data_IF_686932755023
#
_entry.id   IF_686932755023
#
_cell.length_a   1.000
_cell.length_b   1.000
_cell.length_c   1.000
_cell.angle_alpha   90.00
_cell.angle_beta   90.00
_cell.angle_gamma   90.00
#
_symmetry.space_group_name_H-M   'P 1'
#
loop_
_entity.id
_entity.type
_entity.pdbx_description
1 polymer ?
#
# COMPACT_ATOMS: atom_id res chain seq x y z
N UNK A 1 27.07 -25.86 29.53
CA UNK A 1 28.11 -25.36 29.08
C UNK A 1 28.60 -23.99 27.88
N UNK A 2 28.39 -23.35 27.96
CA UNK A 2 28.71 -22.08 26.50
C UNK A 2 28.25 -22.67 24.97
N UNK A 3 28.92 -23.78 24.92
CA UNK A 3 28.78 -24.10 23.44
C UNK A 3 27.92 -24.86 22.99
N UNK A 4 27.22 -25.70 24.78
CA UNK A 4 25.89 -26.46 24.37
C UNK A 4 24.62 -25.64 24.65
N UNK A 5 24.70 -24.35 24.99
CA UNK A 5 23.75 -23.56 25.01
C UNK A 5 23.76 -23.00 23.70
N UNK A 6 24.65 -22.56 22.77
CA UNK A 6 24.60 -22.02 21.66
C UNK A 6 24.39 -23.10 20.64
N UNK A 7 24.27 -24.16 20.78
CA UNK A 7 24.01 -25.22 20.08
C UNK A 7 22.75 -25.71 19.79
N UNK A 8 21.91 -25.22 21.56
CA UNK A 8 20.85 -25.37 21.73
C UNK A 8 20.01 -24.44 20.83
N UNK A 9 20.63 -23.23 20.99
CA UNK A 9 20.05 -21.79 20.42
C UNK A 9 20.43 -21.83 19.33
N UNK A 10 21.00 -22.59 18.57
CA UNK A 10 21.16 -22.34 16.86
C UNK A 10 20.06 -22.45 16.09
N UNK A 11 18.99 -22.92 16.40
CA UNK A 11 17.57 -23.38 16.33
C UNK A 11 16.99 -22.21 16.33
N UNK A 12 17.09 -21.09 17.25
CA UNK A 12 15.77 -20.48 17.46
C UNK A 12 16.52 -18.64 17.36
N UNK A 13 17.88 -18.76 16.49
CA UNK A 13 18.26 -17.36 16.45
C UNK A 13 18.49 -17.81 15.36
N UNK A 14 18.04 -16.49 14.78
CA UNK A 14 18.31 -15.92 13.32
C UNK A 14 18.85 -14.67 12.97
N UNK A 15 19.64 -14.73 11.81
CA UNK A 15 20.80 -13.90 11.48
C UNK A 15 19.71 -12.49 10.56
N UNK A 16 19.64 -11.61 10.88
CA UNK A 16 18.98 -10.72 10.50
C UNK A 16 19.52 -9.58 9.83
N UNK A 17 19.93 -9.79 8.39
CA UNK A 17 20.86 -9.04 7.58
C UNK A 17 20.30 -7.59 7.34
N UNK A 18 20.78 -6.62 6.79
CA UNK A 18 20.40 -5.57 6.15
C UNK A 18 22.00 -5.16 5.23
N UNK A 19 21.40 -4.50 3.83
CA UNK A 19 22.04 -4.09 3.03
C UNK A 19 22.34 -2.33 3.48
N UNK A 20 22.92 -2.31 3.54
CA UNK A 20 23.15 -0.48 3.74
C UNK A 20 24.34 -0.49 2.71
N UNK A 21 24.13 1.22 1.93
CA UNK A 21 24.47 1.82 0.79
C UNK A 21 25.48 2.66 1.16
N UNK A 22 27.39 2.06 1.49
CA UNK A 22 28.18 2.55 2.05
C UNK A 22 28.63 4.02 1.21
N UNK A 23 28.93 5.13 1.40
CA UNK A 23 29.31 6.23 0.54
C UNK A 23 30.94 5.95 0.96
N UNK A 24 31.55 6.37 -0.60
CA UNK A 24 33.54 6.49 -0.05
C UNK A 24 33.64 6.47 0.86
N UNK A 25 33.62 7.77 1.23
CA UNK A 25 34.41 8.17 2.44
C UNK A 25 34.11 7.83 4.20
N UNK A 26 32.99 6.55 4.12
CA UNK A 26 32.60 6.02 5.22
C UNK A 26 33.53 4.26 4.88
N UNK A 27 33.35 4.00 3.62
CA UNK A 27 34.44 2.87 3.60
C UNK A 27 35.58 2.99 4.06
N UNK A 28 36.68 3.89 3.78
CA UNK A 28 37.87 4.35 4.60
C UNK A 28 37.91 4.61 6.18
N UNK A 29 37.10 4.22 6.86
CA UNK A 29 36.79 4.49 8.09
C UNK A 29 36.08 3.06 8.82
N UNK A 30 35.89 2.22 7.92
CA UNK A 30 35.31 0.74 8.39
C UNK A 30 36.07 -0.22 8.52
N UNK A 31 36.25 -0.36 10.11
CA UNK A 31 36.74 -1.58 10.72
C UNK A 31 35.52 -2.57 10.41
N UNK A 32 36.22 -3.78 10.29
CA UNK A 32 34.81 -4.79 10.14
C UNK A 32 35.03 -5.35 11.52
N UNK A 33 33.57 -4.21 11.88
CA UNK A 33 33.18 -4.30 13.49
C UNK A 33 32.42 -5.69 13.44
N UNK A 34 31.90 -6.36 14.62
CA UNK A 34 31.24 -7.29 15.47
C UNK A 34 30.05 -7.58 14.27
N UNK A 35 29.37 -6.55 13.48
CA UNK A 35 28.27 -6.26 12.88
C UNK A 35 28.20 -6.60 10.93
N UNK A 36 29.72 -7.30 11.07
CA UNK A 36 30.19 -7.45 9.12
C UNK A 36 30.27 -8.60 9.25
N UNK A 37 29.60 -8.97 7.89
CA UNK A 37 29.49 -10.82 7.29
C UNK A 37 31.06 -10.66 6.67
N UNK A 38 31.82 -11.51 7.04
CA UNK A 38 33.02 -11.52 6.59
C UNK A 38 33.40 -11.91 4.66
N UNK A 39 32.22 -11.94 3.97
CA UNK A 39 31.81 -12.36 2.70
C UNK A 39 31.40 -11.32 2.22
N UNK A 40 31.48 -10.21 2.74
CA UNK A 40 30.37 -9.52 1.73
C UNK A 40 30.90 -7.94 1.57
N UNK A 41 32.24 -7.77 1.86
CA UNK A 41 33.07 -6.27 1.89
C UNK A 41 33.56 -6.72 0.35
N UNK A 42 33.54 -7.22 -0.87
CA UNK A 42 34.24 -7.16 -1.76
C UNK A 42 33.18 -5.99 -2.85
N UNK A 43 32.31 -5.78 -2.52
CA UNK A 43 31.68 -4.81 -3.33
C UNK A 43 31.92 -3.08 -2.92
N UNK A 44 32.45 -2.59 -3.95
CA UNK A 44 32.44 -0.91 -3.40
C UNK A 44 31.38 -0.04 -3.39
N UNK A 45 29.98 -0.59 -3.46
CA UNK A 45 28.86 0.42 -3.35
C UNK A 45 27.86 -0.27 -2.11
N UNK A 46 27.45 -1.35 -1.80
CA UNK A 46 27.45 -2.49 -0.63
C UNK A 46 27.62 -3.25 0.62
N UNK A 47 27.75 -2.64 1.64
CA UNK A 47 27.82 -3.33 2.75
C UNK A 47 26.76 -4.19 3.48
N UNK A 48 26.70 -5.64 4.23
CA UNK A 48 26.05 -5.97 4.50
C UNK A 48 26.17 -6.14 6.21
N UNK A 49 25.44 -5.72 6.83
CA UNK A 49 25.60 -6.07 8.27
C UNK A 49 24.43 -6.54 9.32
N UNK A 50 24.96 -7.50 10.32
CA UNK A 50 23.84 -8.55 10.72
C UNK A 50 23.77 -8.10 12.35
N UNK A 51 22.56 -8.57 12.53
CA UNK A 51 22.34 -9.09 14.03
C UNK A 51 21.66 -10.21 14.27
N UNK A 52 21.57 -10.95 15.54
CA UNK A 52 20.89 -12.00 15.89
C UNK A 52 19.84 -11.85 16.75
N UNK A 53 18.51 -12.40 16.42
CA UNK A 53 17.20 -11.71 16.73
C UNK A 53 16.59 -13.19 16.84
N UNK A 54 15.81 -13.44 17.57
CA UNK A 54 14.86 -14.40 17.86
C UNK A 54 13.94 -15.03 16.13
N UNK A 55 13.70 -15.87 16.30
CA UNK A 55 12.29 -16.35 15.25
C UNK A 55 11.89 -15.55 15.24
N UNK A 56 10.60 -15.18 15.97
CA UNK A 56 9.54 -14.36 16.15
C UNK A 56 9.82 -13.10 15.59
N UNK A 57 11.16 -12.22 15.73
CA UNK A 57 11.42 -11.00 15.79
C UNK A 57 11.50 -10.94 13.82
N UNK A 58 12.19 -12.04 13.99
CA UNK A 58 12.94 -12.51 12.20
C UNK A 58 12.12 -12.69 11.35
N UNK A 59 10.51 -13.58 11.85
CA UNK A 59 9.84 -13.33 11.08
C UNK A 59 8.55 -12.33 10.83
N UNK A 60 8.75 -11.15 11.54
CA UNK A 60 8.19 -10.03 11.71
C UNK A 60 7.92 -8.59 10.80
N UNK A 61 7.64 -8.01 10.59
CA UNK A 61 7.95 -6.89 9.75
C UNK A 61 7.74 -6.86 8.48
N UNK A 62 8.86 -6.36 7.72
CA UNK A 62 8.84 -6.48 6.06
C UNK A 62 9.28 -7.87 5.37
N UNK A 63 8.51 -8.42 5.48
CA UNK A 63 8.97 -10.01 5.23
C UNK A 63 9.56 -9.88 3.87
N UNK A 64 8.67 -9.37 2.78
CA UNK A 64 9.79 -9.28 1.34
C UNK A 64 11.29 -8.48 1.09
N UNK A 65 11.29 -7.13 1.97
CA UNK A 65 12.14 -6.91 2.01
C UNK A 65 13.12 -7.86 2.57
N UNK A 66 13.16 -7.99 3.59
CA UNK A 66 14.03 -9.82 4.24
C UNK A 66 14.25 -10.66 2.97
N UNK A 67 13.43 -10.99 2.60
CA UNK A 67 14.00 -12.53 1.33
C UNK A 67 14.21 -11.45 0.11
N UNK A 68 14.73 -10.55 -0.09
CA UNK A 68 15.24 -9.65 -0.71
C UNK A 68 16.64 -9.43 -0.39
N UNK A 69 16.82 -8.63 0.33
CA UNK A 69 18.05 -8.62 1.19
C UNK A 69 19.03 -10.41 1.19
N UNK A 70 18.29 -11.18 1.56
CA UNK A 70 18.50 -12.34 2.03
C UNK A 70 19.19 -12.72 0.62
N UNK A 71 18.29 -12.48 -0.22
CA UNK A 71 18.60 -12.92 -1.74
C UNK A 71 20.30 -12.75 -2.57
N UNK A 72 20.12 -11.33 -2.41
CA UNK A 72 21.23 -10.85 -2.20
C UNK A 72 22.20 -10.94 -2.04
N UNK A 73 22.49 -11.52 -0.63
CA UNK A 73 23.44 -12.26 0.08
C UNK A 73 23.83 -13.16 -0.34
N UNK A 74 23.23 -14.48 -1.00
CA UNK A 74 23.08 -15.81 -1.14
C UNK A 74 23.89 -15.89 -2.24
N UNK A 75 23.38 -14.79 -2.93
CA UNK A 75 23.87 -14.63 -4.61
C UNK A 75 25.64 -14.24 -4.35
N UNK A 76 25.72 -13.30 -3.52
CA UNK A 76 27.46 -12.71 -3.36
C UNK A 76 27.94 -14.33 -2.82
N UNK A 77 27.93 -14.71 -2.02
CA UNK A 77 28.21 -16.04 -1.15
C UNK A 77 28.54 -16.99 -2.28
N UNK A 78 26.97 -17.33 -3.60
CA UNK A 78 27.89 -18.44 -4.51
C UNK A 78 28.34 -17.80 -5.15
N UNK A 79 28.82 -16.27 -5.42
CA UNK A 79 29.87 -15.74 -6.17
C UNK A 79 30.91 -16.13 -5.90
N UNK A 80 31.54 -15.68 -3.92
CA UNK A 80 32.54 -16.10 -3.41
C UNK A 80 33.11 -17.24 -3.57
N UNK A 81 32.13 -18.22 -3.71
CA UNK A 81 32.48 -19.75 -3.63
C UNK A 81 32.88 -20.13 -5.16
N UNK A 82 32.44 -19.35 -6.25
CA UNK A 82 32.83 -19.72 -7.45
C UNK A 82 34.53 -19.31 -7.43
N UNK A 83 35.05 -18.48 -6.97
CA UNK A 83 36.27 -17.56 -7.17
C UNK A 83 37.16 -18.47 -5.67
N UNK A 84 37.00 -19.27 -4.97
CA UNK A 84 37.82 -19.63 -3.72
C UNK A 84 38.26 -21.18 -4.89
N UNK A 85 39.93 -20.75 -5.27
CA UNK A 85 40.23 -22.05 -4.86
C UNK A 85 40.38 -23.28 -4.15
N UNK A 86 40.76 -24.80 -4.81
CA UNK A 86 40.48 -25.83 -4.02
C UNK A 86 41.56 -26.06 -2.88
N UNK A 87 42.19 -24.77 -2.99
CA UNK A 87 43.24 -24.86 -1.42
C UNK A 87 42.46 -24.65 -0.23
N UNK A 88 41.38 -23.92 -0.10
CA UNK A 88 40.97 -23.25 0.94
C UNK A 88 39.41 -24.18 1.12
N UNK A 89 39.89 -25.30 1.70
CA UNK A 89 38.87 -26.35 2.05
C UNK A 89 37.83 -26.00 3.35
N UNK A 90 38.61 -25.50 4.26
CA UNK A 90 38.11 -24.73 5.56
C UNK A 90 36.86 -23.33 5.20
N UNK A 91 37.66 -22.66 4.60
CA UNK A 91 36.74 -21.75 3.71
C UNK A 91 35.38 -22.11 2.96
N UNK A 92 35.52 -22.60 2.34
CA UNK A 92 34.73 -23.33 1.47
C UNK A 92 33.81 -24.47 2.57
N UNK A 93 33.99 -24.95 3.73
CA UNK A 93 32.77 -25.38 4.94
C UNK A 93 32.18 -24.65 5.38
N UNK A 94 32.99 -23.46 5.29
CA UNK A 94 32.10 -22.03 6.11
C UNK A 94 31.14 -21.82 5.23
N UNK A 95 31.51 -21.57 4.18
CA UNK A 95 30.59 -20.83 3.70
C UNK A 95 29.38 -21.53 2.64
N UNK A 96 29.94 -22.48 3.05
CA UNK A 96 28.59 -24.22 2.51
C UNK A 96 27.76 -23.96 3.42
N UNK A 97 27.80 -23.75 5.13
CA UNK A 97 27.37 -23.95 5.97
C UNK A 97 26.56 -22.92 6.21
N UNK A 98 27.16 -21.72 5.98
CA UNK A 98 26.46 -20.12 5.73
C UNK A 98 25.41 -20.26 5.09
N UNK A 99 25.84 -20.60 3.37
CA UNK A 99 24.20 -20.68 2.55
C UNK A 99 23.38 -21.57 3.14
N UNK A 100 23.59 -22.91 3.84
CA UNK A 100 22.54 -23.48 4.17
C UNK A 100 21.68 -22.98 5.44
N UNK A 101 22.85 -22.30 6.12
CA UNK A 101 21.16 -21.52 7.20
C UNK A 101 20.53 -20.99 6.52
N UNK A 102 21.13 -19.79 5.38
CA UNK A 102 20.58 -18.94 5.20
C UNK A 102 19.35 -19.13 3.88
N UNK A 103 19.53 -20.08 3.48
CA UNK A 103 18.49 -20.80 2.54
C UNK A 103 17.46 -21.84 3.41
N UNK A 104 17.69 -21.92 4.85
CA UNK A 104 16.77 -22.29 5.39
C UNK A 104 16.05 -20.72 6.14
N UNK A 105 16.94 -20.06 6.10
CA UNK A 105 15.87 -19.12 6.97
C UNK A 105 14.80 -18.24 5.80
N UNK A 106 15.40 -18.65 4.61
CA UNK A 106 14.36 -17.69 3.59
C UNK A 106 13.30 -19.17 3.42
N UNK A 107 13.41 -19.94 3.49
CA UNK A 107 12.34 -20.61 3.25
C UNK A 107 11.12 -20.61 4.33
N UNK A 108 12.10 -20.18 5.62
CA UNK A 108 11.06 -19.59 6.54
C UNK A 108 10.16 -18.19 6.62
N UNK A 109 10.76 -17.60 5.86
CA UNK A 109 10.11 -15.91 5.67
C UNK A 109 9.10 -16.40 4.52
N UNK A 110 9.73 -17.35 3.73
CA UNK A 110 8.58 -17.86 2.27
C UNK A 110 7.38 -18.43 2.49
N UNK A 111 6.95 -18.97 4.33
CA UNK A 111 6.62 -19.47 4.99
C UNK A 111 5.26 -18.69 5.58
N UNK A 112 5.82 -17.65 5.74
CA UNK A 112 5.04 -16.65 6.78
C UNK A 112 4.47 -15.25 5.68
N UNK A 113 5.04 -15.56 4.78
CA UNK A 113 4.93 -14.13 3.70
C UNK A 113 3.56 -14.56 2.91
N UNK A 114 3.35 -13.10 3.02
CA UNK A 114 1.64 -13.40 2.85
C UNK A 114 1.09 -13.38 1.52
N UNK A 115 0.07 -14.00 1.34
CA UNK A 115 0.27 -14.77 -0.58
C UNK A 115 -0.46 -13.20 -1.02
N UNK A 116 0.27 -13.51 -2.44
CA UNK A 116 -0.29 -12.19 -2.98
C UNK A 116 -1.97 -12.25 -3.51
N UNK A 117 -2.35 -11.28 -3.11
CA UNK A 117 -3.89 -11.24 -3.44
C UNK A 117 -4.22 -10.84 -4.78
N UNK A 118 -4.73 -11.56 -5.76
CA UNK A 118 -5.48 -11.50 -6.83
C UNK A 118 -6.21 -10.02 -6.93
N UNK A 119 -6.65 -9.26 -7.96
CA UNK A 119 -6.71 -8.08 -8.12
C UNK A 119 -8.53 -8.08 -7.81
N UNK A 120 -9.12 -9.49 -7.79
CA UNK A 120 -11.09 -10.18 -7.23
C UNK A 120 -10.28 -10.01 -5.75
N UNK A 121 -9.41 -10.39 -5.08
CA UNK A 121 -9.75 -10.65 -3.70
C UNK A 121 -9.23 -9.18 -3.69
N UNK A 122 -9.17 -8.30 -3.92
CA UNK A 122 -8.85 -6.60 -3.30
C UNK A 122 -10.12 -6.17 -3.35
N UNK A 123 -10.75 -5.76 -1.72
CA UNK A 123 -11.80 -5.08 -1.67
C UNK A 123 -12.03 -3.14 -1.75
N UNK A 124 -11.70 -3.04 -3.38
CA UNK A 124 -11.64 -1.69 -3.36
C UNK A 124 -12.42 -1.16 -3.00
N UNK A 125 -12.78 0.22 -2.26
CA UNK A 125 -14.59 0.62 -1.72
C UNK A 125 -14.16 2.25 -2.34
N UNK A 126 -14.88 2.86 -3.02
CA UNK A 126 -14.97 4.42 -3.09
C UNK A 126 -14.70 4.74 -1.70
N UNK A 127 -14.00 5.89 -1.13
CA UNK A 127 -14.08 6.57 0.14
C UNK A 127 -12.32 5.59 0.84
N UNK A 128 -11.99 4.77 0.05
CA UNK A 128 -10.39 4.00 0.59
C UNK A 128 -9.08 4.84 0.79
N UNK A 129 -8.91 5.59 1.78
CA UNK A 129 -7.71 6.70 2.20
C UNK A 129 -6.24 6.18 1.20
N UNK A 130 -6.45 5.10 0.87
CA UNK A 130 -4.96 4.45 -0.01
C UNK A 130 -5.48 5.31 -1.07
N UNK A 131 -5.95 5.61 -1.93
CA UNK A 131 -6.41 6.02 -2.86
C UNK A 131 -6.17 7.25 -3.38
N UNK A 132 -5.17 7.45 -4.21
CA UNK A 132 -5.00 9.51 -4.31
C UNK A 132 -6.04 9.89 -4.71
N UNK A 133 -6.40 11.18 -4.25
CA UNK A 133 -7.35 11.97 -5.00
C UNK A 133 -7.65 12.13 -6.64
N UNK A 134 -5.96 11.99 -7.13
CA UNK A 134 -6.66 12.51 -9.07
C UNK A 134 -6.84 11.59 -9.31
N UNK A 135 -7.16 9.75 -8.88
CA UNK A 135 -7.55 8.40 -9.40
C UNK A 135 -8.71 8.94 -9.19
N UNK A 136 -9.76 9.49 -7.91
CA UNK A 136 -11.38 9.89 -7.86
C UNK A 136 -11.76 11.27 -8.72
N UNK A 137 -10.82 12.20 -9.03
CA UNK A 137 -11.37 12.98 -10.12
C UNK A 137 -10.66 12.15 -11.59
N UNK A 138 -10.26 11.45 -11.94
CA UNK A 138 -10.12 10.72 -13.33
C UNK A 138 -11.06 10.29 -13.15
N UNK A 139 -11.51 9.09 -12.20
CA UNK A 139 -13.29 8.43 -12.14
C UNK A 139 -14.19 9.41 -12.34
N UNK A 140 -14.44 10.41 -11.62
CA UNK A 140 -15.27 11.26 -12.03
C UNK A 140 -15.31 11.60 -13.30
N UNK A 141 -14.75 12.28 -13.73
CA UNK A 141 -14.55 12.62 -15.41
C UNK A 141 -14.81 12.20 -16.15
N UNK A 142 -14.66 10.78 -16.04
CA UNK A 142 -14.14 9.68 -17.17
C UNK A 142 -16.02 9.18 -16.75
N UNK A 143 -16.13 8.78 -16.14
CA UNK A 143 -17.63 8.55 -15.71
C UNK A 143 -18.99 9.28 -15.89
N UNK A 144 -18.62 10.73 -15.94
CA UNK A 144 -19.49 11.85 -16.01
C UNK A 144 -19.63 12.20 -17.03
N UNK A 145 -18.45 11.77 -17.79
CA UNK A 145 -17.86 12.97 -19.04
C UNK A 145 -18.15 13.98 -18.74
N UNK A 146 -17.48 14.62 -17.72
CA UNK A 146 -17.27 15.95 -17.63
C UNK A 146 -16.48 16.57 -18.64
N UNK A 147 -17.13 17.85 -19.07
CA UNK A 147 -16.85 18.28 -20.41
C UNK A 147 -15.39 19.11 -19.68
N UNK A 148 -14.52 19.39 -20.70
CA UNK A 148 -13.50 20.37 -20.47
C UNK A 148 -13.21 21.41 -20.02
N UNK A 149 -13.86 22.29 -19.93
CA UNK A 149 -13.81 23.74 -19.24
C UNK A 149 -14.34 23.18 -17.57
N UNK A 150 -15.29 22.37 -17.55
CA UNK A 150 -15.71 22.03 -15.52
C UNK A 150 -14.35 21.33 -15.24
N UNK A 151 -13.09 20.95 -15.78
CA UNK A 151 -12.59 19.70 -15.18
C UNK A 151 -11.31 20.30 -14.33
N UNK A 152 -11.27 22.19 -14.66
CA UNK A 152 -10.01 22.84 -14.12
C UNK A 152 -10.74 23.35 -12.99
N UNK A 153 -11.69 23.36 -12.65
CA UNK A 153 -12.38 23.66 -11.60
C UNK A 153 -12.87 23.01 -10.37
N UNK A 154 -13.09 21.49 -11.12
CA UNK A 154 -13.37 20.40 -10.06
C UNK A 154 -12.37 19.84 -10.03
N UNK A 155 -12.34 19.39 -8.45
CA UNK A 155 -11.06 19.17 -7.82
C UNK A 155 -11.66 18.45 -6.75
N UNK A 156 -10.85 16.77 -6.27
CA UNK A 156 -11.08 16.20 -5.48
C UNK A 156 -9.93 16.06 -4.29
N UNK A 157 -10.04 16.54 -3.45
CA UNK A 157 -9.22 16.70 -1.87
C UNK A 157 -9.68 15.72 -0.72
N UNK A 158 -8.26 14.86 0.09
CA UNK A 158 -8.52 14.67 1.13
C UNK A 158 -7.79 15.39 2.35
N UNK A 159 -8.43 15.44 3.28
CA UNK A 159 -7.80 16.39 4.72
C UNK A 159 -7.09 15.24 5.32
N UNK A 160 -5.62 15.11 5.66
CA UNK A 160 -5.37 13.87 6.70
C UNK A 160 -5.84 14.73 7.94
N UNK A 161 -5.93 15.72 8.58
CA UNK A 161 -6.33 16.17 9.74
C UNK A 161 -7.83 15.80 10.21
N UNK A 162 -8.80 16.12 8.99
CA UNK A 162 -10.10 15.35 9.56
C UNK A 162 -10.75 14.09 8.55
N UNK A 163 -9.38 13.69 8.00
CA UNK A 163 -10.22 12.27 7.33
C UNK A 163 -11.29 12.62 6.61
N UNK A 164 -11.63 13.85 5.85
CA UNK A 164 -12.87 14.52 5.23
C UNK A 164 -12.37 14.15 3.89
N UNK A 165 -13.05 13.42 3.15
CA UNK A 165 -13.07 14.12 1.34
C UNK A 165 -14.01 15.44 1.15
N UNK A 166 -13.48 16.23 0.26
CA UNK A 166 -14.19 17.44 -0.19
C UNK A 166 -13.60 17.72 -1.95
N UNK A 167 -14.68 17.54 -2.31
CA UNK A 167 -15.15 17.58 -3.93
C UNK A 167 -15.45 18.66 -4.02
N UNK A 168 -14.75 20.05 -4.69
CA UNK A 168 -15.03 21.38 -5.36
C UNK A 168 -15.68 21.35 -6.42
N UNK A 169 -15.87 22.54 -6.62
CA UNK A 169 -16.74 22.82 -8.14
C UNK A 169 -17.56 22.45 -8.44
N UNK A 170 -18.06 21.73 -7.94
CA UNK A 170 -19.58 20.64 -8.29
C UNK A 170 -20.16 21.75 -8.80
N UNK A 171 -20.82 22.75 -9.00
CA UNK A 171 -21.90 23.70 -9.72
C UNK A 171 -21.03 24.04 -10.89
N UNK A 172 -20.17 23.52 -11.50
CA UNK A 172 -19.63 24.04 -12.23
C UNK A 172 -19.78 23.27 -13.68
N UNK A 173 -20.63 21.96 -13.11
CA UNK A 173 -21.22 21.09 -14.40
C UNK A 173 -22.27 21.18 -14.25
N UNK A 174 -23.21 22.18 -14.59
CA UNK A 174 -24.42 22.27 -14.55
C UNK A 174 -24.90 21.94 -15.87
N UNK A 175 -26.12 21.36 -15.87
CA UNK A 175 -26.84 20.84 -17.45
C UNK A 175 -26.15 19.36 -17.29
N UNK A 176 -24.86 18.65 -17.22
CA UNK A 176 -24.62 17.35 -16.92
C UNK A 176 -25.94 16.61 -16.98
N UNK A 177 -26.47 16.15 -18.10
CA UNK A 177 -27.59 14.74 -17.70
C UNK A 177 -26.60 13.45 -16.90
N UNK A 178 -25.50 13.39 -17.25
CA UNK A 178 -25.31 12.24 -16.70
C UNK A 178 -25.01 12.56 -14.99
N UNK A 179 -24.79 13.63 -14.70
CA UNK A 179 -24.74 14.31 -13.39
C UNK A 179 -25.71 14.30 -12.34
N UNK A 180 -26.86 15.12 -13.14
CA UNK A 180 -27.97 14.81 -12.58
C UNK A 180 -29.12 14.25 -13.08
N UNK A 181 -28.85 13.18 -13.74
CA UNK A 181 -29.88 12.27 -14.15
C UNK A 181 -29.77 10.75 -13.84
N UNK A 182 -28.56 10.65 -14.52
CA UNK A 182 -27.87 9.31 -14.57
C UNK A 182 -27.84 8.65 -13.28
N UNK A 183 -26.69 9.63 -12.71
CA UNK A 183 -25.67 8.93 -11.52
C UNK A 183 -26.31 10.23 -10.21
N UNK A 184 -27.12 11.27 -10.72
CA UNK A 184 -27.87 11.96 -9.84
C UNK A 184 -29.31 11.85 -9.53
N UNK A 185 -29.95 12.95 -8.93
CA UNK A 185 -31.24 13.32 -8.69
C UNK A 185 -31.69 14.21 -8.94
N UNK A 186 -32.87 14.24 -9.20
CA UNK A 186 -33.51 16.28 -9.24
C UNK A 186 -32.95 17.02 -8.01
N UNK A 187 -32.26 16.56 -6.97
CA UNK A 187 -32.62 17.12 -5.47
C UNK A 187 -30.72 17.11 -5.24
N UNK A 188 -30.30 16.21 -6.14
CA UNK A 188 -28.85 16.02 -5.61
C UNK A 188 -27.93 15.81 -7.01
N UNK A 189 -26.86 16.86 -7.23
CA UNK A 189 -26.32 16.22 -7.93
C UNK A 189 -25.05 14.71 -7.31
N UNK A 190 -25.24 13.99 -8.92
CA UNK A 190 -23.65 13.01 -8.43
C UNK A 190 -22.39 12.93 -7.96
N UNK A 191 -22.42 14.84 -8.40
CA UNK A 191 -21.00 14.79 -7.09
C UNK A 191 -20.73 15.12 -5.52
N UNK A 192 -22.24 15.51 -5.21
CA UNK A 192 -22.50 15.54 -4.01
C UNK A 192 -22.80 14.12 -3.80
N UNK A 193 -23.07 13.16 -4.33
CA UNK A 193 -23.59 11.50 -4.09
C UNK A 193 -21.98 11.31 -3.67
N UNK A 194 -21.45 11.26 -4.67
CA UNK A 194 -19.69 11.00 -4.59
C UNK A 194 -18.92 11.66 -3.54
N UNK A 195 -19.30 12.71 -3.28
CA UNK A 195 -18.64 13.39 -1.80
C UNK A 195 -18.99 12.68 -0.68
N UNK A 196 -20.60 12.22 -0.45
CA UNK A 196 -21.00 11.23 0.33
C UNK A 196 -20.84 10.21 0.76
N UNK A 197 -20.81 9.56 -0.75
CA UNK A 197 -20.09 8.11 -0.73
C UNK A 197 -18.53 8.01 -0.13
N UNK A 198 -17.53 8.73 -0.31
CA UNK A 198 -16.00 9.35 0.11
C UNK A 198 -16.20 9.33 1.30
N UNK A 199 -17.10 9.87 1.87
CA UNK A 199 -16.96 10.35 3.81
C UNK A 199 -18.26 8.95 4.16
N UNK A 200 -18.43 8.47 3.75
CA UNK A 200 -19.22 6.70 4.01
C UNK A 200 -20.42 7.44 4.52
N UNK A 201 -20.92 8.82 4.71
CA UNK A 201 -22.02 9.09 4.45
C UNK A 201 -23.35 8.93 3.49
N UNK A 202 -24.59 8.19 4.13
CA UNK A 202 -25.68 8.40 3.40
C UNK A 202 -26.47 9.43 3.02
N UNK A 203 -26.63 9.88 1.79
CA UNK A 203 -27.29 11.46 1.47
C UNK A 203 -28.27 11.46 2.08
N UNK A 204 -29.43 12.53 2.89
CA UNK A 204 -30.31 12.87 2.95
C UNK A 204 -30.65 13.98 2.16
N UNK A 205 -31.79 13.94 1.78
CA UNK A 205 -32.67 14.93 1.18
C UNK A 205 -34.01 15.13 2.36
N UNK A 206 -33.88 17.06 2.35
CA UNK A 206 -35.35 17.64 3.30
C UNK A 206 -36.08 18.21 2.28
N UNK A 207 -37.20 18.46 2.81
CA UNK A 207 -37.66 19.21 2.41
C UNK A 207 -37.71 20.88 3.30
N UNK A 208 -38.44 21.87 2.55
CA UNK A 208 -38.86 23.29 3.73
C UNK A 208 -40.22 23.46 3.42
N UNK A 209 -40.71 23.47 4.74
CA UNK A 209 -42.22 23.52 4.95
C UNK A 209 -42.44 25.07 5.69
N UNK A 210 -42.73 25.89 5.14
CA UNK A 210 -43.05 27.29 5.74
C UNK A 210 -44.43 26.99 6.27
N UNK A 211 -44.38 27.02 7.63
CA UNK A 211 -45.54 27.16 8.93
C UNK A 211 -46.23 28.33 8.31
N UNK A 212 -47.13 28.26 8.86
CA UNK A 212 -48.13 29.58 9.01
C UNK A 212 -47.37 30.84 9.83
N UNK A 213 -46.36 30.61 10.96
CA UNK A 213 -45.94 31.77 11.51
C UNK A 213 -44.49 32.39 10.59
N UNK A 214 -44.32 32.10 9.45
CA UNK A 214 -43.21 31.70 8.48
C UNK A 214 -42.05 31.07 9.05
N UNK A 215 -42.05 30.88 10.40
CA UNK A 215 -40.91 29.85 10.14
C UNK A 215 -40.83 28.70 9.08
N UNK A 216 -39.30 28.19 8.77
CA UNK A 216 -39.14 27.01 7.89
C UNK A 216 -38.17 26.10 8.99
N UNK A 217 -39.16 25.04 8.59
CA UNK A 217 -39.04 23.48 9.28
C UNK A 217 -38.65 22.76 8.20
N UNK A 218 -37.53 22.24 8.49
CA UNK A 218 -37.09 20.94 7.23
C UNK A 218 -37.59 19.69 7.46
N UNK A 219 -38.26 18.80 6.80
CA UNK A 219 -38.41 17.66 7.01
C UNK A 219 -37.25 16.56 6.00
N UNK A 220 -37.52 15.51 6.67
CA UNK A 220 -36.86 14.40 6.08
C UNK A 220 -37.88 13.62 4.68
N UNK A 221 -37.51 13.71 3.30
CA UNK A 221 -37.92 13.72 2.28
C UNK A 221 -37.85 11.72 1.80
N UNK A 222 -38.53 11.21 2.70
CA UNK A 222 -37.50 9.70 2.90
C UNK A 222 -37.68 9.46 0.98
N UNK A 223 -38.78 9.28 -0.10
CA UNK A 223 -38.46 8.88 -1.47
C UNK A 223 -37.38 9.13 -2.18
N UNK A 224 -37.03 10.39 -2.14
CA UNK A 224 -36.32 11.60 -2.64
C UNK A 224 -34.46 10.98 -1.91
N UNK A 225 -34.63 10.49 -0.45
CA UNK A 225 -33.28 10.39 0.11
C UNK A 225 -33.49 8.49 -0.32
N UNK A 226 -34.10 7.60 -0.41
CA UNK A 226 -33.85 6.45 -0.91
C UNK A 226 -33.42 6.51 -2.32
N UNK A 227 -34.25 7.31 -3.07
CA UNK A 227 -33.90 7.44 -4.72
C UNK A 227 -31.95 7.57 -4.88
N UNK A 228 -32.13 8.62 -3.65
CA UNK A 228 -30.60 9.71 -3.43
C UNK A 228 -29.27 8.31 -3.22
N UNK A 229 -30.23 7.47 -2.23
CA UNK A 229 -29.50 6.04 -1.93
C UNK A 229 -28.83 5.21 -2.98
N UNK A 230 -29.92 4.92 -3.43
CA UNK A 230 -29.64 3.91 -5.05
C UNK A 230 -28.89 4.13 -5.65
N UNK A 231 -28.69 5.85 -6.34
CA UNK A 231 -27.78 6.25 -6.86
C UNK A 231 -26.66 6.08 -6.50
N UNK A 232 -26.20 6.31 -5.08
CA UNK A 232 -25.18 6.06 -4.72
C UNK A 232 -24.45 4.69 -4.44
N UNK A 233 -25.43 3.53 -4.44
CA UNK A 233 -24.95 2.37 -4.73
C UNK A 233 -24.29 2.28 -6.36
N UNK A 234 -25.21 2.85 -6.69
CA UNK A 234 -25.13 2.48 -8.67
C UNK A 234 -23.33 3.17 -8.43
N UNK A 235 -23.12 4.21 -8.17
CA UNK A 235 -21.71 5.26 -8.25
C UNK A 235 -20.84 3.92 -7.39
N UNK A 236 -20.93 3.64 -6.28
CA UNK A 236 -19.69 2.55 -5.83
C UNK A 236 -19.76 1.01 -6.77
N UNK A 237 -20.69 0.82 -7.03
CA UNK A 237 -20.55 -0.24 -8.13
C UNK A 237 -19.89 0.14 -9.63
N UNK A 238 -20.07 1.18 -9.77
CA UNK A 238 -19.64 1.87 -11.23
C UNK A 238 -18.53 2.07 -11.23
N UNK A 239 -17.72 2.13 -9.94
CA UNK A 239 -16.56 2.41 -9.40
C UNK A 239 -15.70 1.22 -9.40
N UNK A 240 -16.15 0.52 -8.73
CA UNK A 240 -15.16 -1.17 -8.72
C UNK A 240 -15.24 -1.45 -10.50
N UNK A 241 -16.09 -1.39 -11.20
CA UNK A 241 -15.72 -1.88 -12.35
C UNK A 241 -14.88 -0.53 -13.34
N UNK A 242 -14.89 0.10 -13.16
CA UNK A 242 -13.98 1.07 -14.01
C UNK A 242 -12.46 1.16 -13.48
N UNK A 243 -12.35 0.62 -11.96
CA UNK A 243 -10.88 0.19 -11.38
C UNK A 243 -10.21 -0.64 -12.55
N UNK A 244 -11.53 -2.16 -12.34
CA UNK A 244 -10.89 -3.86 -12.79
C UNK A 244 -10.65 -3.61 -14.46
N UNK A 245 -11.82 -2.46 -15.18
CA UNK A 245 -11.87 -2.84 -16.52
C UNK A 245 -10.54 -2.42 -17.39
N UNK A 246 -9.43 -1.68 -16.63
CA UNK A 246 -8.06 -1.32 -17.24
C UNK A 246 -7.12 -2.12 -16.33
N UNK A 247 -6.06 -2.58 -17.18
CA UNK A 247 -4.91 -2.89 -16.38
C UNK A 247 -3.47 -1.83 -15.73
N UNK A 248 -4.47 -0.64 -16.20
CA UNK A 248 -2.99 0.10 -15.47
C UNK A 248 -4.03 0.84 -14.87
N UNK A 249 -4.62 0.63 -14.06
CA UNK A 249 -5.39 1.35 -13.08
C UNK A 249 -5.66 0.85 -11.49
#
# INVERSE_FOLDING_TARGET
DRNTLIEELRGEIFLNIREENVSFNQKLSFDLGDGDLPFACSDETNSFKYTYVTKDEYLSGNIREKIGVVDSYINRLRQAERILSEESENERETLVNELRRLEYQKAELQRVMPKELEASEINVRLGATWIPPKDIERFIFETLKTPGYARWDIKVKFSHLTSEWNVEGKSKDRGNDLAEMTYGTNRVSAYKLIEDALNLKETKVFDQIINLDCSKTSVLNKKETMLAGQKQELIKEEFKNWIFNDQDR
#
